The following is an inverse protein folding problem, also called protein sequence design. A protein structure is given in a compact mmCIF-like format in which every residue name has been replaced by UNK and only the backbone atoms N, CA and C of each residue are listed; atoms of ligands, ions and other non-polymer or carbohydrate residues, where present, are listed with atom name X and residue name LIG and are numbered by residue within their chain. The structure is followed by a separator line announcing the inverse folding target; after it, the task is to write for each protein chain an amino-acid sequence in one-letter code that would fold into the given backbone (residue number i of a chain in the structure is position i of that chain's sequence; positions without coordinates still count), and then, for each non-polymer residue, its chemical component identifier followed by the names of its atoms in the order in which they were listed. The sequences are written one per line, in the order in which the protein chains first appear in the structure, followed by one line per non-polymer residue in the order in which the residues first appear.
data_IF_156606451123
#
_entry.id   IF_156606451123
#
_cell.length_a   1.000
_cell.length_b   1.000
_cell.length_c   1.000
_cell.angle_alpha   90.00
_cell.angle_beta   90.00
_cell.angle_gamma   90.00
#
_symmetry.space_group_name_H-M   'P 1'
#
loop_
_entity.id
_entity.type
_entity.pdbx_description
1 polymer ?
#
# COMPACT_ATOMS: atom_id res chain seq x y z
N UNK A 1 2.60 -14.32 18.52
CA UNK A 1 2.28 -13.01 17.26
C UNK A 1 3.78 -12.47 16.69
N UNK A 2 3.61 -12.79 15.49
CA UNK A 2 5.14 -11.76 14.68
C UNK A 2 4.77 -10.24 14.83
N UNK A 3 5.88 -9.70 13.78
CA UNK A 3 6.09 -8.47 13.54
C UNK A 3 5.64 -7.93 12.36
N UNK A 4 5.43 -6.58 12.11
CA UNK A 4 4.89 -6.56 10.38
C UNK A 4 5.39 -4.87 10.91
N UNK A 5 6.22 -4.84 10.05
CA UNK A 5 7.22 -3.45 9.62
C UNK A 5 6.56 -3.18 8.52
N UNK A 6 6.06 -1.39 8.16
CA UNK A 6 5.55 -1.06 6.96
C UNK A 6 6.54 0.00 6.29
N UNK A 7 6.35 0.45 5.49
CA UNK A 7 7.06 1.35 4.72
C UNK A 7 6.12 1.84 4.16
N UNK A 8 5.66 3.35 4.35
CA UNK A 8 4.74 4.23 3.54
C UNK A 8 5.33 5.43 3.34
N UNK A 9 4.31 6.08 2.35
CA UNK A 9 5.03 7.46 2.13
C UNK A 9 4.57 8.09 0.70
N UNK A 10 4.72 9.37 0.42
CA UNK A 10 4.15 9.45 -1.38
C UNK A 10 4.72 9.02 -2.59
N UNK A 11 4.25 8.59 -3.62
CA UNK A 11 4.88 8.19 -4.76
C UNK A 11 6.41 8.79 -5.31
N UNK A 12 7.55 8.24 -5.50
CA UNK A 12 8.85 9.05 -5.37
C UNK A 12 9.48 9.11 -4.38
N UNK A 13 8.80 8.41 -2.72
CA UNK A 13 9.21 9.02 -2.01
C UNK A 13 10.79 8.10 -0.89
N UNK A 14 10.71 6.98 -1.99
CA UNK A 14 11.94 6.14 -2.11
C UNK A 14 11.53 4.99 -0.99
N UNK A 15 9.87 4.62 -0.63
CA UNK A 15 9.49 2.92 -0.36
C UNK A 15 10.15 1.99 -0.66
N UNK A 16 10.48 1.75 -1.82
CA UNK A 16 10.63 0.51 -2.37
C UNK A 16 12.06 0.69 -2.34
N UNK A 17 13.09 1.44 -2.46
CA UNK A 17 14.59 1.68 -2.12
C UNK A 17 14.78 0.96 -0.66
N UNK A 18 14.06 2.20 0.15
CA UNK A 18 14.26 1.86 1.95
C UNK A 18 14.05 0.31 2.02
N UNK A 19 12.60 -0.12 1.33
CA UNK A 19 12.33 -1.89 1.54
C UNK A 19 14.04 -2.47 1.36
N UNK A 20 14.14 -2.36 0.05
CA UNK A 20 15.59 -2.95 -0.41
C UNK A 20 16.13 -2.76 0.61
N UNK A 21 17.29 -1.91 1.02
CA UNK A 21 17.88 -1.48 1.99
C UNK A 21 18.31 -2.71 3.01
N UNK A 22 16.72 -2.01 3.79
CA UNK A 22 16.24 -2.76 4.69
C UNK A 22 16.30 -4.34 4.96
N UNK A 23 15.84 -4.94 3.69
CA UNK A 23 16.17 -6.69 3.08
C UNK A 23 17.04 -6.86 3.22
N UNK A 24 18.42 -6.47 2.34
CA UNK A 24 19.21 -6.82 2.36
C UNK A 24 20.31 -6.81 3.57
N UNK A 25 20.57 -5.65 4.59
CA UNK A 25 21.09 -5.91 5.40
C UNK A 25 20.10 -7.12 6.40
N UNK A 26 18.77 -7.01 7.03
CA UNK A 26 18.59 -7.86 7.62
C UNK A 26 18.84 -9.65 7.01
N UNK A 27 18.89 -9.68 5.39
CA UNK A 27 20.05 -11.28 4.63
C UNK A 27 21.61 -10.82 5.50
N UNK A 28 21.85 -9.98 5.27
CA UNK A 28 23.57 -10.20 5.83
C UNK A 28 23.57 -10.40 7.08
N UNK A 29 22.56 -10.00 8.12
CA UNK A 29 22.53 -10.22 9.73
C UNK A 29 22.42 -11.66 9.66
N UNK A 30 21.71 -12.36 8.79
CA UNK A 30 21.14 -13.68 8.99
C UNK A 30 19.43 -13.64 9.76
N UNK A 31 19.02 -12.52 9.62
CA UNK A 31 17.82 -12.45 10.54
C UNK A 31 16.75 -12.97 9.19
N UNK A 32 15.96 -13.84 9.60
CA UNK A 32 14.91 -14.32 8.83
C UNK A 32 13.54 -13.45 8.65
N UNK A 33 13.19 -12.97 7.48
CA UNK A 33 12.10 -12.26 7.29
C UNK A 33 11.21 -12.55 5.81
N UNK A 34 10.12 -12.26 6.04
CA UNK A 34 9.08 -12.19 4.67
C UNK A 34 9.43 -10.41 4.29
N UNK A 35 9.47 -10.76 2.03
CA UNK A 35 9.37 -9.53 1.88
C UNK A 35 7.47 -9.36 1.36
N UNK A 36 7.30 -8.05 1.70
CA UNK A 36 5.42 -8.12 1.23
C UNK A 36 5.80 -6.89 0.43
N UNK A 37 4.62 -7.07 -0.80
CA UNK A 37 4.63 -5.26 -1.79
C UNK A 37 2.73 -5.50 -2.00
N UNK A 38 2.29 -4.59 -1.75
CA UNK A 38 0.79 -4.42 -2.34
C UNK A 38 0.86 -2.72 -3.11
N UNK A 39 0.00 -2.87 -4.07
CA UNK A 39 -1.31 -4.79 -4.88
C UNK A 39 0.00 -5.36 -5.49
N UNK A 40 -0.79 -6.75 -5.43
CA UNK A 40 0.42 -7.71 -5.92
C UNK A 40 -0.14 -7.88 -7.21
N UNK A 41 0.10 -7.09 -7.71
CA UNK A 41 -0.64 -6.77 -9.04
C UNK A 41 -0.25 -7.87 -10.29
N UNK A 42 0.47 -9.14 -10.17
CA UNK A 42 1.08 -10.04 -10.45
C UNK A 42 -0.45 -11.08 -10.05
N UNK A 43 -1.31 -10.94 -9.07
CA UNK A 43 -2.10 -11.99 -8.67
C UNK A 43 -3.22 -12.19 -9.03
N UNK A 44 -4.17 -12.67 -9.11
CA UNK A 44 -5.74 -12.31 -9.89
C UNK A 44 -6.27 -12.05 -8.32
N UNK A 45 -6.14 -11.68 -7.16
CA UNK A 45 -7.16 -10.98 -6.19
C UNK A 45 -6.54 -9.75 -6.08
N UNK A 46 -5.45 -9.10 -7.03
CA UNK A 46 -5.57 -7.51 -7.51
C UNK A 46 -6.28 -7.05 -8.94
N UNK A 47 -7.53 -7.88 -9.46
CA UNK A 47 -7.52 -7.75 -10.78
C UNK A 47 -8.19 -6.65 -10.66
N UNK A 48 -9.71 -6.46 -9.32
CA UNK A 48 -10.52 -5.17 -9.40
C UNK A 48 -9.37 -4.06 -9.11
N UNK A 49 -8.61 -3.98 -8.71
CA UNK A 49 -7.55 -3.09 -8.08
C UNK A 49 -6.60 -2.57 -9.58
N UNK A 50 -6.34 -3.48 -10.67
CA UNK A 50 -5.61 -3.64 -11.78
C UNK A 50 -7.01 -2.79 -12.82
N UNK A 51 -8.23 -3.07 -12.70
CA UNK A 51 -9.48 -2.35 -13.67
C UNK A 51 -9.44 -0.84 -13.21
N UNK A 52 -9.38 -0.57 -11.71
CA UNK A 52 -9.83 0.49 -10.92
C UNK A 52 -8.33 1.42 -11.92
N UNK A 53 -7.37 1.27 -11.88
CA UNK A 53 -6.28 2.15 -12.08
C UNK A 53 -6.18 2.30 -13.04
N UNK A 54 -6.30 1.31 -14.68
CA UNK A 54 -6.90 1.49 -15.53
C UNK A 54 -7.67 2.13 -16.33
N UNK A 55 -8.57 2.73 -15.31
CA UNK A 55 -9.72 3.40 -15.76
C UNK A 55 -11.05 2.91 -16.21
N UNK A 56 -11.19 1.32 -15.96
CA UNK A 56 -12.23 0.84 -16.59
C UNK A 56 -13.51 1.22 -15.51
N UNK A 57 -13.50 2.05 -14.45
CA UNK A 57 -14.56 2.26 -13.35
C UNK A 57 -14.80 3.86 -13.74
N UNK A 58 -13.98 4.66 -14.55
CA UNK A 58 -14.30 6.19 -14.33
C UNK A 58 -12.69 6.40 -14.96
N UNK A 59 -12.69 7.33 -14.85
CA UNK A 59 -11.26 8.25 -16.13
C UNK A 59 -11.12 8.84 -15.03
N UNK A 60 -11.27 9.51 -13.94
CA UNK A 60 -11.08 10.43 -12.36
C UNK A 60 -11.34 9.31 -11.46
N UNK A 61 -9.98 9.77 -10.18
CA UNK A 61 -10.16 8.93 -9.28
C UNK A 61 -11.30 8.99 -8.31
N UNK A 62 -12.34 9.87 -8.47
CA UNK A 62 -13.51 10.06 -7.63
C UNK A 62 -14.43 9.33 -8.60
N UNK A 63 -14.63 9.09 -9.90
CA UNK A 63 -15.46 8.21 -10.32
C UNK A 63 -15.88 6.71 -8.74
N UNK A 64 -14.94 6.63 -8.49
CA UNK A 64 -15.01 5.43 -7.79
C UNK A 64 -14.97 5.79 -6.14
N UNK A 65 -16.17 6.17 -5.06
CA UNK A 65 -15.86 6.24 -3.93
C UNK A 65 -14.79 5.87 -3.16
N UNK A 66 -14.30 6.37 -2.17
CA UNK A 66 -13.19 5.64 -1.19
C UNK A 66 -13.60 4.03 -0.08
N UNK A 67 -14.87 4.08 -0.28
CA UNK A 67 -15.35 2.51 0.67
C UNK A 67 -14.68 1.44 -0.65
N UNK A 68 -15.65 1.88 -1.84
CA UNK A 68 -15.16 0.73 -2.52
C UNK A 68 -14.13 0.95 -3.43
N UNK A 69 -13.28 1.71 -3.92
CA UNK A 69 -11.92 1.57 -3.76
C UNK A 69 -10.88 0.86 -2.76
N UNK A 70 -11.53 1.27 -1.39
CA UNK A 70 -10.54 0.59 -0.20
C UNK A 70 -10.71 -0.88 -0.22
N UNK A 71 -12.16 -1.42 -0.45
CA UNK A 71 -12.26 -2.90 -0.30
C UNK A 71 -11.03 -3.38 -2.01
N UNK A 72 -11.47 -3.03 -2.76
CA UNK A 72 -10.27 -3.78 -4.27
C UNK A 72 -8.49 -4.11 -2.97
N UNK A 73 -8.44 -2.82 -2.43
CA UNK A 73 -7.32 -3.44 -1.76
C UNK A 73 -7.23 -4.28 -0.93
N UNK A 74 -8.40 -3.68 0.32
CA UNK A 74 -8.42 -5.07 1.36
C UNK A 74 -8.44 -6.23 1.02
N UNK A 75 -9.35 -6.83 0.24
CA UNK A 75 -9.37 -7.87 -0.38
C UNK A 75 -7.86 -8.57 -1.02
N UNK A 76 -7.23 -7.54 -1.66
CA UNK A 76 -5.91 -8.15 -2.17
C UNK A 76 -4.96 -8.83 -1.02
N UNK A 77 -4.95 -7.76 0.17
CA UNK A 77 -4.36 -8.30 1.15
C UNK A 77 -5.00 -9.49 2.22
N UNK A 78 -5.90 -9.37 2.19
CA UNK A 78 -7.10 -10.66 2.62
C UNK A 78 -6.23 -11.52 2.41
N UNK A 79 -6.60 -12.01 0.83
CA UNK A 79 -5.95 -13.20 -0.15
C UNK A 79 -4.62 -13.30 0.15
N UNK A 80 -3.44 -12.60 0.05
CA UNK A 80 -2.27 -12.42 0.52
C UNK A 80 -2.18 -13.14 2.05
N UNK A 81 -2.59 -12.67 2.45
CA UNK A 81 -2.88 -13.26 4.09
C UNK A 81 -3.22 -14.35 4.66
N UNK A 82 -4.21 -15.11 3.57
CA UNK A 82 -4.45 -16.15 3.84
C UNK A 82 -3.70 -17.47 3.09
N UNK A 83 -3.29 -16.81 2.04
CA UNK A 83 -2.37 -17.98 1.21
C UNK A 83 -1.34 -18.18 0.93
N UNK A 84 -0.83 -16.88 1.70
CA UNK A 84 0.92 -16.89 1.92
C UNK A 84 1.85 -16.82 3.14
N UNK A 85 1.15 -15.48 3.95
CA UNK A 85 2.47 -14.82 5.15
C UNK A 85 1.37 -14.98 5.88
N UNK A 86 0.86 -15.61 6.37
CA UNK A 86 -0.06 -15.54 7.51
C UNK A 86 0.15 -16.63 8.78
N UNK A 87 0.08 -17.87 8.19
CA UNK A 87 0.79 -19.17 8.65
C UNK A 87 2.01 -18.66 9.67
N UNK A 88 2.81 -18.07 9.03
CA UNK A 88 4.64 -17.42 9.37
C UNK A 88 4.19 -16.29 9.73
N UNK A 89 3.56 -15.33 10.02
CA UNK A 89 3.11 -14.14 10.84
C UNK A 89 2.72 -14.97 12.22
N UNK A 90 1.58 -15.91 12.47
CA UNK A 90 0.87 -16.45 13.59
C UNK A 90 2.23 -17.45 14.21
N UNK A 91 3.30 -17.80 13.21
CA UNK A 91 4.43 -18.53 13.82
C UNK A 91 5.72 -17.39 14.69
N UNK A 92 5.32 -16.02 14.58
CA UNK A 92 6.39 -15.19 14.73
C UNK A 92 7.37 -14.63 14.47
N UNK A 93 7.01 -14.67 12.83
CA UNK A 93 7.36 -14.50 11.61
C UNK A 93 7.47 -12.83 11.81
N UNK A 94 8.76 -12.50 11.23
CA UNK A 94 8.92 -10.98 10.50
C UNK A 94 8.57 -10.88 9.22
N UNK A 95 7.72 -9.88 8.55
CA UNK A 95 7.45 -9.10 7.98
C UNK A 95 7.67 -7.68 7.55
N UNK A 96 8.42 -7.69 6.33
CA UNK A 96 8.68 -6.29 5.63
C UNK A 96 7.56 -5.71 4.62
N UNK A 97 6.78 -5.07 5.08
CA UNK A 97 5.95 -4.37 3.78
C UNK A 97 6.15 -3.14 2.82
N UNK A 98 6.36 -3.34 1.83
CA UNK A 98 6.16 -2.02 1.05
C UNK A 98 4.57 -1.45 0.87
N UNK A 99 4.00 -0.69 1.52
CA UNK A 99 2.68 -0.10 1.49
C UNK A 99 1.85 -1.17 2.39
N UNK A 100 1.09 -1.04 2.47
CA UNK A 100 -0.18 -1.59 3.81
C UNK A 100 -1.64 -1.05 3.81
N UNK A 101 -2.23 -1.16 4.41
CA UNK A 101 -3.09 -0.63 4.43
C UNK A 101 -3.11 1.15 5.15
N UNK A 102 -2.72 1.11 5.46
CA UNK A 102 -1.50 2.65 5.91
C UNK A 102 -1.98 3.54 4.56
N UNK A 103 -1.75 2.86 3.30
CA UNK A 103 -1.88 3.53 1.24
C UNK A 103 -3.35 4.04 1.51
N UNK A 104 -4.05 3.06 2.13
CA UNK A 104 -5.38 3.31 1.63
C UNK A 104 -6.22 4.06 2.11
N UNK A 105 -5.62 4.83 3.54
CA UNK A 105 -5.65 5.54 4.97
C UNK A 105 -5.65 7.23 4.17
N UNK A 106 -4.27 6.82 3.35
CA UNK A 106 -4.08 8.32 2.35
C UNK A 106 -4.68 8.64 1.51
N UNK A 107 -4.34 7.75 0.83
CA UNK A 107 -4.91 8.12 -0.70
C UNK A 107 -6.36 7.74 -1.36
N UNK A 108 -6.85 7.46 -0.02
CA UNK A 108 -8.71 7.48 -0.05
C UNK A 108 -9.17 8.19 0.94
N UNK A 109 -8.69 8.63 2.04
CA UNK A 109 -8.85 10.02 2.75
C UNK A 109 -8.68 11.09 1.84
N UNK A 110 -7.90 11.62 1.00
CA UNK A 110 -7.67 12.46 0.23
C UNK A 110 -8.90 13.03 -0.66
N UNK A 111 -9.64 12.17 -1.17
CA UNK A 111 -11.01 11.77 -1.58
C UNK A 111 -12.09 12.74 -1.02
N UNK A 112 -12.30 12.90 0.38
CA UNK A 112 -13.29 13.02 0.99
C UNK A 112 -12.80 14.25 1.52
N UNK A 113 -14.07 15.30 1.93
CA UNK A 113 -13.91 16.45 2.76
C UNK A 113 -13.48 16.02 4.41
N UNK A 114 -13.31 17.21 4.69
CA UNK A 114 -12.42 16.66 6.03
C UNK A 114 -13.25 16.46 7.11
N UNK A 115 -15.04 17.09 6.86
CA UNK A 115 -15.77 15.76 7.76
C UNK A 115 -15.67 14.57 7.66
N UNK A 116 -15.95 13.98 6.57
CA UNK A 116 -15.95 12.74 6.68
C UNK A 116 -15.05 11.94 6.65
N UNK A 117 -13.79 12.64 6.75
CA UNK A 117 -12.23 11.57 6.68
C UNK A 117 -11.80 10.77 8.11
N UNK A 118 -12.66 11.01 9.03
CA UNK A 118 -12.37 10.47 10.04
C UNK A 118 -13.53 9.26 10.74
N UNK A 119 -14.86 9.66 10.14
CA UNK A 119 -15.83 8.14 9.72
C UNK A 119 -15.10 7.45 9.08
N UNK A 120 -14.74 7.66 7.77
CA UNK A 120 -13.93 6.75 7.06
C UNK A 120 -12.45 6.08 7.62
N UNK A 121 -11.61 6.75 8.12
CA UNK A 121 -10.63 5.91 8.83
C UNK A 121 -10.91 5.30 10.05
N UNK A 122 -12.23 5.42 11.03
CA UNK A 122 -12.62 4.43 11.75
C UNK A 122 -13.10 3.46 11.25
N UNK A 123 -13.92 3.40 10.12
CA UNK A 123 -14.86 2.16 9.18
C UNK A 123 -13.45 1.39 8.37
N UNK A 124 -12.39 1.89 7.96
CA UNK A 124 -11.60 1.62 7.08
C UNK A 124 -10.57 0.61 8.41
N UNK A 125 -10.26 1.08 9.57
CA UNK A 125 -9.63 0.01 10.23
C UNK A 125 -10.19 -0.83 11.16
N UNK A 126 -11.26 -0.56 11.20
CA UNK A 126 -12.89 -1.54 11.81
C UNK A 126 -12.62 -2.78 10.93
N UNK A 127 -12.83 -2.42 9.20
CA UNK A 127 -13.03 -3.61 8.44
C UNK A 127 -11.68 -4.33 7.82
N UNK A 128 -10.60 -3.60 8.01
CA UNK A 128 -9.31 -4.57 7.61
C UNK A 128 -8.85 -5.20 9.03
N UNK A 129 -9.19 -4.51 10.03
CA UNK A 129 -8.46 -4.94 11.18
C UNK A 129 -8.91 -5.99 12.09
N UNK A 130 -10.46 -5.49 12.28
CA UNK A 130 -11.53 -6.18 13.15
C UNK A 130 -12.33 -7.05 12.16
N UNK A 131 -12.99 -6.90 11.46
CA UNK A 131 -13.93 -7.43 10.60
C UNK A 131 -13.25 -8.68 9.70
N UNK A 132 -11.93 -8.48 8.50
CA UNK A 132 -10.76 -8.99 8.08
C UNK A 132 -9.45 -9.70 8.99
N UNK A 133 -9.71 -9.49 9.76
CA UNK A 133 -8.56 -9.89 11.02
C UNK A 133 -7.26 -9.60 10.32
N UNK A 134 -7.11 -8.53 9.57
CA UNK A 134 -6.12 -8.52 9.37
C UNK A 134 -4.47 -8.01 10.85
N UNK A 135 -3.61 -8.53 10.49
CA UNK A 135 -3.07 -7.91 11.36
C UNK A 135 -2.51 -6.45 11.75
N UNK A 136 -2.38 -5.93 12.85
CA UNK A 136 -2.11 -4.34 12.92
C UNK A 136 -0.45 -4.19 12.42
N UNK A 137 0.02 -3.27 11.53
CA UNK A 137 1.36 -3.26 11.69
C UNK A 137 2.08 -2.95 13.13
N UNK A 138 3.64 -3.27 13.43
CA UNK A 138 3.95 -3.49 14.31
C UNK A 138 4.88 -1.58 14.71
N UNK A 139 5.03 -1.77 13.26
CA UNK A 139 5.42 -0.25 12.99
C UNK A 139 5.05 0.25 11.88
N UNK A 140 4.84 1.61 11.86
CA UNK A 140 4.76 2.31 10.18
C UNK A 140 6.24 3.32 9.96
N UNK A 141 6.54 3.11 9.34
CA UNK A 141 7.82 4.12 8.89
C UNK A 141 7.51 4.79 7.83
N UNK A 142 6.86 6.17 7.88
CA UNK A 142 6.07 7.15 6.96
C UNK A 142 8.03 8.20 6.47
N UNK A 143 7.89 7.78 5.20
CA UNK A 143 9.03 8.73 4.40
C UNK A 143 8.64 10.22 4.31
N UNK A 144 8.90 10.84 4.71
CA UNK A 144 8.10 12.45 4.48
C UNK A 144 8.90 13.21 3.71
N UNK A 145 8.78 12.98 2.38
CA UNK A 145 9.50 13.83 1.42
C UNK A 145 8.71 15.09 1.00
N UNK A 146 9.30 16.36 0.72
CA UNK A 146 8.87 17.56 0.02
C UNK A 146 7.98 16.96 -1.31
N UNK A 147 6.70 17.17 -1.21
CA UNK A 147 5.76 17.31 -3.03
C UNK A 147 6.58 16.98 -4.37
N UNK A 148 7.73 18.46 -4.15
CA UNK A 148 8.26 18.97 -5.14
C UNK A 148 8.95 17.82 -5.68
N UNK A 149 10.19 16.96 -4.53
CA UNK A 149 11.30 16.51 -4.95
C UNK A 149 10.63 15.07 -5.39
N UNK A 150 9.47 14.47 -4.28
CA UNK A 150 8.80 13.27 -4.93
C UNK A 150 8.22 13.27 -6.21
N UNK A 151 7.80 14.27 -6.77
CA UNK A 151 7.13 14.59 -8.30
C UNK A 151 8.56 14.80 -9.08
N UNK A 152 9.91 15.10 -8.68
CA UNK A 152 11.04 15.31 -9.58
C UNK A 152 11.59 13.74 -9.48
N UNK A 153 11.26 12.58 -8.48
CA UNK A 153 12.29 11.69 -8.23
C UNK A 153 11.22 10.69 -9.03
N UNK A 154 9.87 10.63 -9.18
CA UNK A 154 8.47 9.97 -10.10
C UNK A 154 9.41 9.84 -11.85
N UNK A 155 9.47 11.25 -11.88
CA UNK A 155 9.55 11.96 -13.66
C UNK A 155 10.81 11.06 -13.95
N UNK A 156 12.28 11.28 -12.95
CA UNK A 156 13.12 10.48 -13.23
C UNK A 156 12.63 9.25 -13.49
N UNK A 157 12.06 8.60 -12.73
CA UNK A 157 12.03 6.56 -12.37
C UNK A 157 11.23 6.37 -13.55
N UNK A 158 10.33 7.37 -14.05
CA UNK A 158 9.54 7.44 -15.26
C UNK A 158 9.94 7.51 -16.63
N UNK A 159 11.08 8.11 -16.75
CA UNK A 159 12.01 8.68 -17.98
C UNK A 159 13.41 7.24 -17.75
N UNK A 160 13.76 6.43 -16.51
CA UNK A 160 14.39 5.60 -16.59
C UNK A 160 13.57 4.02 -17.09
N UNK A 161 12.17 3.99 -16.85
CA UNK A 161 11.69 2.97 -16.90
C UNK A 161 10.79 2.98 -18.26
N UNK A 162 10.96 3.81 -18.86
CA UNK A 162 9.37 3.68 -19.86
C UNK A 162 7.79 3.41 -19.69
N UNK A 163 7.64 3.56 -18.14
CA UNK A 163 6.58 2.82 -16.96
C UNK A 163 5.83 4.59 -17.33
N UNK A 164 4.63 4.19 -17.56
CA UNK A 164 3.27 5.59 -17.63
C UNK A 164 2.66 5.73 -16.34
N UNK A 165 2.26 6.92 -16.22
CA UNK A 165 1.83 6.84 -15.06
C UNK A 165 -0.13 6.46 -14.83
N UNK A 166 -0.11 5.70 -13.65
CA UNK A 166 -1.67 5.53 -13.16
C UNK A 166 -2.72 6.37 -13.28
N UNK A 167 -4.03 6.25 -12.97
CA UNK A 167 -5.45 7.31 -12.99
C UNK A 167 -4.64 8.32 -11.34
N UNK A 168 -4.18 7.76 -10.36
CA UNK A 168 -4.05 8.62 -9.40
C UNK A 168 -2.70 9.14 -9.39
N UNK A 169 -1.55 9.15 -10.56
CA UNK A 169 -0.18 9.43 -10.92
C UNK A 169 -0.68 11.21 -11.50
N UNK A 170 -1.74 10.09 -12.44
CA UNK A 170 -2.03 11.65 -13.40
C UNK A 170 -2.83 12.72 -12.72
N UNK A 171 -3.74 12.89 -11.65
CA UNK A 171 -4.49 13.59 -10.89
C UNK A 171 -3.52 14.47 -10.69
N UNK A 172 -3.19 15.90 -11.06
CA UNK A 172 -2.40 17.13 -10.75
C UNK A 172 -2.90 18.30 -9.50
N UNK A 173 -4.26 17.96 -9.42
CA UNK A 173 -4.94 19.04 -8.79
C UNK A 173 -4.81 18.42 -7.06
#
# INVERSE_FOLDING_TARGET
MGKLIVFEGTDGSGKATQTELLCRTLTEQGVPFRRLSFPRYSEESSALIRLYLGGAFGSHPDDVNAYAASTFYAVDRYASYKQDWGEYYRQGGLLIADRYTTSNAVHQTSKLPEAERRPFLDWLFHFEYDLLELPRPTRVLYLDLPTELSERMMRQREQATHTTADVHEQDEE
#
